data_IF_022938539939
#
_entry.id   IF_022938539939
#
_cell.length_a   1.000
_cell.length_b   1.000
_cell.length_c   1.000
_cell.angle_alpha   90.00
_cell.angle_beta   90.00
_cell.angle_gamma   90.00
#
_symmetry.space_group_name_H-M   'P 1'
#
loop_
_entity.id
_entity.type
_entity.pdbx_description
1 polymer ?
#
# COMPACT_ATOMS: atom_id res chain seq x y z
N UNK A 1 22.88 -0.76 -5.12
CA UNK A 1 21.64 -0.11 -4.16
C UNK A 1 20.58 -1.04 -4.90
N UNK A 2 19.66 -1.85 -4.03
CA UNK A 2 18.38 -1.85 -4.19
C UNK A 2 17.33 -1.27 -5.25
N UNK A 3 16.88 -1.87 -5.97
CA UNK A 3 15.48 -0.98 -6.54
C UNK A 3 14.38 -1.85 -6.11
N UNK A 4 13.50 -0.64 -5.48
CA UNK A 4 12.59 -0.76 -4.89
C UNK A 4 11.11 -0.15 -5.29
N UNK A 5 9.67 -1.02 -4.96
CA UNK A 5 8.78 -0.32 -5.61
C UNK A 5 7.32 -0.34 -4.34
N UNK A 6 6.53 0.54 -3.99
CA UNK A 6 6.32 0.53 -3.20
C UNK A 6 4.72 0.91 -3.35
N UNK A 7 3.95 0.40 -2.99
CA UNK A 7 2.18 0.18 -3.18
C UNK A 7 1.46 0.31 -2.06
N UNK A 8 0.74 1.45 -2.03
CA UNK A 8 -0.32 1.46 -1.07
C UNK A 8 -1.67 1.50 -1.34
N UNK A 9 -2.28 0.74 -0.39
CA UNK A 9 -3.93 0.51 -0.61
C UNK A 9 -4.53 1.91 0.36
N UNK A 10 -4.21 3.02 -0.11
CA UNK A 10 -4.72 4.24 1.06
C UNK A 10 -5.61 3.74 1.65
N UNK A 11 -7.15 3.46 1.42
CA UNK A 11 -8.27 3.02 1.97
C UNK A 11 -7.77 2.52 3.40
N UNK A 12 -7.10 0.91 3.04
CA UNK A 12 -7.39 0.17 4.05
C UNK A 12 -5.88 0.52 4.57
N UNK A 13 -5.19 1.13 4.39
CA UNK A 13 -4.17 2.01 5.67
C UNK A 13 -4.69 3.01 6.11
N UNK A 14 -6.05 3.52 6.11
CA UNK A 14 -6.79 4.91 6.16
C UNK A 14 -7.29 4.37 7.25
N UNK A 15 -7.65 3.14 7.07
CA UNK A 15 -8.64 2.93 8.13
C UNK A 15 -8.05 1.91 9.68
N UNK A 16 -7.35 1.13 8.71
CA UNK A 16 -7.18 0.21 9.63
C UNK A 16 -6.08 1.21 10.70
N UNK A 17 -5.38 2.26 10.32
CA UNK A 17 -4.64 3.39 11.63
C UNK A 17 -5.84 4.28 12.21
N UNK A 18 -6.60 4.66 11.58
CA UNK A 18 -7.66 4.98 12.61
C UNK A 18 -8.37 4.62 13.50
N UNK A 19 -9.00 3.20 13.28
CA UNK A 19 -9.35 2.42 14.00
C UNK A 19 -8.89 1.61 14.98
N UNK A 20 -7.17 1.41 14.87
CA UNK A 20 -6.08 1.67 15.98
C UNK A 20 -5.83 2.52 16.84
N UNK A 21 -5.32 3.47 16.26
CA UNK A 21 -4.51 4.43 16.64
C UNK A 21 -5.24 6.04 16.94
N UNK A 22 -6.49 6.33 16.12
CA UNK A 22 -7.36 7.40 16.32
C UNK A 22 -6.09 8.12 15.60
N UNK A 23 -4.86 7.67 14.26
CA UNK A 23 -3.94 8.89 13.79
C UNK A 23 -3.93 8.40 12.52
N UNK A 24 -3.04 9.21 11.77
CA UNK A 24 -3.03 9.25 10.39
C UNK A 24 -1.91 8.74 9.82
N UNK A 25 -1.75 7.68 8.97
CA UNK A 25 -0.14 7.28 8.33
C UNK A 25 0.93 7.93 8.41
N UNK A 26 1.74 7.95 8.24
CA UNK A 26 2.83 9.29 7.75
C UNK A 26 3.66 8.55 7.23
N UNK A 27 3.16 9.07 5.72
CA UNK A 27 3.97 8.61 4.06
C UNK A 27 5.52 9.18 4.31
N UNK A 28 5.48 10.47 4.72
CA UNK A 28 6.79 10.96 4.45
C UNK A 28 8.04 10.18 5.46
N UNK A 29 7.87 9.81 7.01
CA UNK A 29 8.61 9.13 7.34
C UNK A 29 8.42 7.29 6.75
N UNK A 30 7.91 6.70 6.31
CA UNK A 30 7.84 5.50 5.36
C UNK A 30 8.61 5.97 4.26
N UNK A 31 8.58 6.89 3.12
CA UNK A 31 9.33 7.16 2.22
C UNK A 31 10.73 7.51 2.89
N UNK A 32 11.19 7.91 3.90
CA UNK A 32 12.31 8.08 4.51
C UNK A 32 12.99 7.08 4.93
N UNK A 33 12.19 6.00 5.93
CA UNK A 33 12.79 4.51 5.93
C UNK A 33 13.01 4.07 4.73
N UNK A 34 12.32 3.46 3.59
CA UNK A 34 12.36 2.67 2.81
C UNK A 34 13.30 3.51 2.17
N UNK A 35 13.80 4.66 1.81
CA UNK A 35 15.06 5.30 1.36
C UNK A 35 16.28 5.09 1.80
N UNK A 36 16.59 4.94 2.87
CA UNK A 36 17.67 4.34 3.43
C UNK A 36 17.49 2.43 2.96
N UNK A 37 17.04 2.26 2.31
CA UNK A 37 16.79 0.84 2.21
C UNK A 37 16.89 -0.04 0.92
N UNK A 38 16.84 1.22 0.05
CA UNK A 38 17.46 0.94 -1.68
C UNK A 38 16.84 2.26 -2.27
N UNK A 39 17.62 2.35 -3.58
CA UNK A 39 16.63 2.99 -4.46
C UNK A 39 15.00 3.25 -4.62
N UNK A 40 14.04 4.16 -4.49
CA UNK A 40 12.43 3.79 -4.58
C UNK A 40 12.46 3.88 -6.33
N UNK A 41 12.23 3.01 -7.06
CA UNK A 41 11.87 2.82 -8.24
C UNK A 41 10.53 3.48 -8.57
N UNK A 42 9.67 2.79 -8.11
CA UNK A 42 8.11 2.98 -8.22
C UNK A 42 7.52 3.35 -7.30
N UNK A 43 6.26 3.96 -6.83
CA UNK A 43 6.02 4.17 -5.45
C UNK A 43 4.19 4.62 -5.95
N UNK A 44 3.20 3.93 -5.80
CA UNK A 44 1.83 3.88 -6.13
C UNK A 44 1.15 4.33 -4.91
N UNK A 45 0.29 5.31 -4.85
CA UNK A 45 -0.86 5.53 -3.82
C UNK A 45 -2.25 4.91 -4.63
N UNK A 46 -3.07 4.13 -4.28
CA UNK A 46 -4.21 3.49 -4.84
C UNK A 46 -5.65 4.45 -4.03
N UNK A 47 -5.90 5.56 -4.64
CA UNK A 47 -7.04 5.45 -3.31
C UNK A 47 -8.67 5.85 -4.42
N UNK A 48 -9.65 6.42 -4.01
CA UNK A 48 -10.96 6.59 -4.33
C UNK A 48 -11.02 8.58 -4.31
N UNK A 49 -11.06 8.72 -5.28
CA UNK A 49 -11.59 9.99 -5.53
C UNK A 49 -12.88 10.58 -5.60
N UNK A 50 -12.90 11.17 -4.04
CA UNK A 50 -14.25 11.63 -3.15
C UNK A 50 -15.00 13.30 -3.88
N UNK A 51 -13.53 13.47 -4.63
CA UNK A 51 -13.92 14.95 -4.98
C UNK A 51 -13.84 16.46 -3.95
N UNK A 52 -13.35 16.05 -2.93
CA UNK A 52 -13.19 16.95 -1.83
C UNK A 52 -12.11 17.71 -1.72
N UNK A 53 -12.37 18.90 -1.36
CA UNK A 53 -10.92 19.67 -0.83
C UNK A 53 -9.63 18.90 -0.12
N UNK A 54 -10.02 18.15 0.96
CA UNK A 54 -9.34 17.90 1.77
C UNK A 54 -8.44 16.57 1.37
N UNK A 55 -9.43 15.93 0.35
CA UNK A 55 -8.62 14.61 -0.22
C UNK A 55 -7.80 15.52 -1.49
N UNK A 56 -7.75 16.31 -1.80
CA UNK A 56 -7.05 17.02 -3.00
C UNK A 56 -5.84 17.89 -2.22
N UNK A 57 -5.82 18.13 -0.92
CA UNK A 57 -4.54 18.31 -0.58
C UNK A 57 -3.65 17.39 0.04
N UNK A 58 -4.45 15.79 0.59
CA UNK A 58 -3.94 14.86 0.62
C UNK A 58 -3.00 13.89 -0.31
N UNK A 59 -3.41 13.93 -1.49
CA UNK A 59 -3.17 14.03 -2.52
C UNK A 59 -2.22 14.26 -3.15
N UNK A 60 -2.02 16.59 -3.59
CA UNK A 60 -1.36 16.89 -3.60
C UNK A 60 0.28 16.58 -2.35
N UNK A 61 0.04 16.54 -1.11
CA UNK A 61 1.22 15.87 -0.50
C UNK A 61 1.79 14.71 -0.63
N UNK A 62 0.61 13.95 -1.34
CA UNK A 62 1.78 12.49 -1.73
C UNK A 62 2.49 12.81 -2.60
N UNK A 63 1.87 13.51 -3.75
CA UNK A 63 2.75 13.37 -5.03
C UNK A 63 4.28 14.75 -4.55
N UNK A 64 4.02 15.62 -3.70
CA UNK A 64 5.19 15.62 -3.01
C UNK A 64 6.20 15.45 -2.50
N UNK A 65 5.93 14.00 -1.72
CA UNK A 65 6.85 13.39 -1.41
C UNK A 65 7.59 12.26 -2.23
N UNK A 66 6.68 12.50 -3.38
CA UNK A 66 7.15 11.36 -4.59
C UNK A 66 6.58 10.09 -5.46
N UNK A 67 5.32 9.98 -4.48
CA UNK A 67 3.82 8.73 -4.93
C UNK A 67 3.25 9.18 -6.13
N UNK A 68 3.47 8.17 -6.96
CA UNK A 68 2.36 8.60 -7.86
C UNK A 68 0.79 8.10 -7.45
N UNK A 69 0.14 8.99 -8.01
CA UNK A 69 -1.10 8.31 -7.32
C UNK A 69 -2.48 8.10 -8.39
N UNK A 70 -3.32 6.92 -8.12
CA UNK A 70 -4.33 6.19 -9.16
C UNK A 70 -5.06 6.53 -8.50
N UNK A 71 -6.62 7.15 -9.25
CA UNK A 71 -7.75 7.38 -8.34
C UNK A 71 -9.10 6.57 -9.14
N UNK A 72 -9.67 6.36 -8.19
CA UNK A 72 -10.95 5.15 -8.89
C UNK A 72 -11.99 6.39 -8.18
N UNK A 73 -13.12 6.49 -9.15
CA UNK A 73 -14.12 8.14 -8.83
C UNK A 73 -15.03 6.74 -7.47
N UNK A 74 -15.46 7.58 -7.04
CA UNK A 74 -16.49 6.90 -5.42
C UNK A 74 -17.87 6.58 -5.79
N UNK A 75 -18.06 4.93 -6.22
CA UNK A 75 -19.36 4.65 -6.04
C UNK A 75 -19.93 4.19 -5.33
N UNK A 76 -21.36 4.58 -5.08
CA UNK A 76 -21.98 3.86 -3.67
C UNK A 76 -23.25 3.19 -4.96
N UNK A 77 -23.20 1.65 -4.29
CA UNK A 77 -24.14 0.92 -5.14
C UNK A 77 -25.42 1.00 -4.11
N UNK A 78 -26.55 0.98 -5.21
CA UNK A 78 -28.01 1.17 -4.59
C UNK A 78 -28.08 0.12 -3.47
N UNK A 79 -27.45 -0.76 -3.32
CA UNK A 79 -27.53 -2.10 -1.87
C UNK A 79 -27.10 -1.11 -0.70
N UNK A 80 -26.28 -0.07 -0.62
CA UNK A 80 -25.46 0.61 0.36
C UNK A 80 -24.13 0.36 0.10
N UNK A 81 -23.23 -0.59 -0.66
CA UNK A 81 -21.95 -1.04 -0.72
C UNK A 81 -21.59 -0.10 -1.60
N UNK A 82 -19.65 0.19 -0.91
CA UNK A 82 -19.01 1.05 -2.12
C UNK A 82 -18.09 0.34 -2.73
N UNK A 83 -18.38 0.79 -4.39
CA UNK A 83 -17.41 0.00 -5.07
C UNK A 83 -15.76 0.64 -5.34
N UNK A 84 -14.84 0.42 -4.64
CA UNK A 84 -13.43 1.27 -4.63
C UNK A 84 -12.39 0.91 -4.06
N UNK A 85 -12.40 -0.56 -4.42
CA UNK A 85 -11.06 -0.94 -3.77
C UNK A 85 -10.49 -1.13 -4.90
N UNK A 86 -9.29 -1.49 -4.73
CA UNK A 86 -7.97 -1.60 -5.93
C UNK A 86 -7.01 -2.42 -5.48
N UNK A 87 -7.80 -4.15 -5.58
CA UNK A 87 -6.95 -5.23 -5.32
C UNK A 87 -6.80 -5.76 -7.00
N UNK A 88 -7.65 -5.65 -7.46
CA UNK A 88 -7.30 -5.74 -9.36
C UNK A 88 -5.82 -5.09 -9.60
N UNK A 89 -5.96 -3.96 -9.49
CA UNK A 89 -5.24 -2.95 -10.07
C UNK A 89 -3.92 -2.95 -9.48
N UNK A 90 -3.98 -3.29 -7.99
CA UNK A 90 -2.83 -3.22 -7.27
C UNK A 90 -1.84 -4.46 -7.88
N UNK A 91 -2.63 -5.43 -7.97
CA UNK A 91 -2.09 -6.87 -8.71
C UNK A 91 -1.05 -6.92 -9.73
N UNK A 92 -2.51 -6.19 -10.92
CA UNK A 92 -1.85 -6.49 -11.86
C UNK A 92 -0.53 -5.34 -12.17
N UNK A 93 -0.84 -4.05 -11.51
CA UNK A 93 1.07 -2.92 -11.41
C UNK A 93 1.90 -4.03 -10.49
N UNK A 94 1.77 -4.66 -9.79
CA UNK A 94 2.78 -5.22 -8.94
C UNK A 94 3.50 -6.15 -9.81
N UNK A 95 2.70 -7.43 -10.11
CA UNK A 95 2.88 -8.18 -11.59
C UNK A 95 3.60 -7.81 -12.74
N UNK A 96 3.21 -6.62 -13.04
CA UNK A 96 4.13 -6.34 -13.98
C UNK A 96 5.96 -5.25 -13.52
N UNK A 97 5.71 -4.96 -12.58
CA UNK A 97 6.35 -3.96 -12.05
C UNK A 97 7.83 -5.09 -11.39
N UNK A 98 7.41 -6.79 -11.42
CA UNK A 98 8.17 -6.97 -10.38
C UNK A 98 9.99 -7.25 -11.11
N UNK A 99 9.32 -7.58 -12.62
CA UNK A 99 11.03 -8.10 -13.19
C UNK A 99 11.74 -6.74 -13.60
N UNK A 100 11.30 -5.83 -13.05
CA UNK A 100 12.19 -4.23 -12.74
C UNK A 100 13.13 -4.12 -11.60
N UNK A 101 12.49 -4.94 -10.55
CA UNK A 101 12.50 -5.09 -9.08
C UNK A 101 13.19 -5.74 -8.59
N UNK A 102 14.23 -5.48 -7.38
CA UNK A 102 14.65 -5.95 -6.73
C UNK A 102 14.06 -6.79 -5.20
N UNK A 103 13.01 -5.68 -4.69
CA UNK A 103 12.22 -5.91 -3.45
C UNK A 103 11.03 -4.97 -3.56
N UNK A 104 10.02 -5.57 -3.01
CA UNK A 104 8.65 -4.27 -3.31
C UNK A 104 8.10 -4.48 -1.86
N UNK A 105 7.52 -3.89 -1.56
CA UNK A 105 7.07 -3.25 -0.47
C UNK A 105 5.25 -3.09 -0.88
N UNK A 106 4.08 -3.23 0.35
CA UNK A 106 3.32 -3.52 0.01
C UNK A 106 2.38 -3.21 1.54
N UNK A 107 1.79 -1.99 0.98
CA UNK A 107 0.88 -1.53 2.52
C UNK A 107 -0.22 -2.29 2.70
N UNK A 108 -0.97 -2.92 3.25
CA UNK A 108 -2.15 -3.36 3.49
C UNK A 108 -2.38 -4.10 3.93
N UNK A 109 -3.67 -4.67 4.61
CA UNK A 109 -3.80 -5.85 5.48
C UNK A 109 -4.69 -6.98 5.17
N UNK A 110 -4.87 -6.65 3.81
CA UNK A 110 -6.36 -7.46 3.02
C UNK A 110 -5.59 -8.52 2.74
N UNK A 111 -6.58 -9.69 3.24
CA UNK A 111 -5.30 -11.08 2.84
C UNK A 111 -5.58 -12.05 1.65
N UNK A 112 -6.36 -11.18 0.41
CA UNK A 112 -6.62 -11.63 -0.94
C UNK A 112 -5.79 -11.19 -1.46
N UNK A 113 -4.55 -10.26 -0.93
CA UNK A 113 -3.08 -10.08 -1.31
C UNK A 113 -1.98 -11.77 -1.34
N UNK A 114 -2.64 -12.60 -0.65
CA UNK A 114 -1.65 -13.86 -0.10
C UNK A 114 -1.19 -14.34 -1.60
N UNK A 115 -2.42 -14.83 -2.95
CA UNK A 115 -1.61 -15.35 -3.43
C UNK A 115 -1.10 -14.34 -4.71
N UNK A 116 -1.09 -13.21 -4.61
CA UNK A 116 -0.73 -12.09 -5.63
C UNK A 116 1.16 -12.46 -4.96
N UNK A 117 1.55 -12.47 -3.57
CA UNK A 117 2.56 -12.31 -3.13
C UNK A 117 3.49 -14.04 -3.59
N UNK A 118 2.97 -14.84 -3.20
CA UNK A 118 3.02 -16.01 -3.68
C UNK A 118 3.55 -16.31 -4.81
N UNK A 119 2.84 -15.30 -6.31
CA UNK A 119 2.93 -15.53 -7.42
C UNK A 119 4.22 -14.77 -7.76
N UNK A 120 4.43 -13.31 -6.94
CA UNK A 120 5.60 -12.81 -7.59
C UNK A 120 6.67 -13.92 -7.21
N UNK A 121 6.68 -14.37 -5.85
CA UNK A 121 8.19 -14.61 -5.51
C UNK A 121 8.36 -15.81 -5.97
N UNK A 122 7.37 -16.57 -6.76
CA UNK A 122 7.78 -17.99 -7.64
C UNK A 122 7.94 -17.32 -9.14
N UNK A 123 7.04 -16.43 -9.36
CA UNK A 123 7.56 -16.32 -10.82
C UNK A 123 8.86 -15.35 -10.85
N UNK A 124 9.08 -14.26 -10.18
CA UNK A 124 10.08 -13.48 -10.49
C UNK A 124 11.02 -13.48 -8.98
N UNK A 125 11.26 -14.48 -7.85
CA UNK A 125 11.91 -14.40 -6.68
C UNK A 125 11.80 -13.27 -5.96
N UNK A 126 11.13 -12.33 -6.30
CA UNK A 126 11.27 -11.16 -5.56
C UNK A 126 10.54 -11.04 -4.39
N UNK A 127 11.38 -10.34 -3.48
CA UNK A 127 10.39 -10.32 -1.70
C UNK A 127 9.67 -9.29 -1.58
N UNK A 128 8.63 -9.84 -1.62
CA UNK A 128 7.23 -8.86 -0.70
C UNK A 128 7.70 -8.64 0.51
N UNK A 129 7.78 -7.22 0.99
CA UNK A 129 7.70 -7.33 2.49
C UNK A 129 5.97 -6.35 2.60
N UNK A 130 5.43 -6.64 4.04
CA UNK A 130 4.54 -6.23 4.28
C UNK A 130 4.42 -5.13 5.27
N UNK A 131 3.53 -3.95 5.70
CA UNK A 131 3.28 -2.98 6.26
C UNK A 131 1.82 -2.99 6.64
N UNK A 132 1.55 -3.20 8.16
CA UNK A 132 0.32 -3.14 8.09
C UNK A 132 -0.02 -3.21 9.61
N UNK A 133 -1.42 -2.80 10.15
CA UNK A 133 -1.66 -2.92 11.98
C UNK A 133 -2.22 -4.63 11.93
N UNK A 134 -0.95 -5.06 12.66
CA UNK A 134 -1.33 -6.64 13.41
C UNK A 134 -2.67 -7.29 13.61
N UNK A 135 -3.22 -6.50 14.09
CA UNK A 135 -4.69 -6.63 14.57
C UNK A 135 -5.54 -6.58 13.65
N UNK A 136 -5.63 -6.08 12.21
CA UNK A 136 -6.39 -6.09 11.26
C UNK A 136 -6.02 -6.58 10.02
N UNK A 137 -4.09 -6.92 9.76
CA UNK A 137 -3.79 -7.69 9.00
C UNK A 137 -4.13 -9.29 8.97
N UNK A 138 -4.80 -9.59 7.75
CA UNK A 138 -4.86 -11.15 7.83
C UNK A 138 -3.97 -12.11 8.09
N UNK A 139 -3.70 -13.12 8.98
CA UNK A 139 -2.76 -14.30 8.92
C UNK A 139 -1.99 -14.61 7.83
N UNK A 140 -2.91 -15.11 6.85
CA UNK A 140 -2.91 -15.46 5.38
C UNK A 140 -1.35 -14.36 4.64
N UNK A 141 -1.81 -13.47 5.10
CA UNK A 141 -0.94 -12.10 4.12
C UNK A 141 0.33 -11.92 5.33
N UNK A 142 0.30 -12.14 6.45
CA UNK A 142 1.49 -12.18 7.39
C UNK A 142 2.25 -13.32 6.82
N UNK A 143 2.05 -14.39 6.91
CA UNK A 143 2.49 -15.49 6.31
C UNK A 143 3.39 -15.77 4.85
N UNK A 144 2.56 -15.21 4.20
CA UNK A 144 3.17 -15.08 2.48
C UNK A 144 4.09 -14.11 2.22
N UNK A 145 3.86 -13.20 3.24
CA UNK A 145 5.46 -12.01 2.98
C UNK A 145 6.73 -12.53 3.20
N UNK A 146 7.31 -11.86 2.91
CA UNK A 146 9.06 -12.19 3.25
C UNK A 146 9.49 -11.26 4.42
N UNK A 147 8.84 -9.89 5.02
CA UNK A 147 8.68 -9.84 6.11
C UNK A 147 7.41 -9.20 6.88
N UNK A 148 6.97 -9.21 8.07
CA UNK A 148 5.67 -8.52 7.97
C UNK A 148 6.24 -7.54 9.13
N UNK A 149 5.68 -5.76 8.94
CA UNK A 149 6.42 -4.88 9.57
C UNK A 149 5.23 -4.10 10.10
N UNK A 150 4.79 -4.31 11.60
CA UNK A 150 4.14 -3.77 11.79
C UNK A 150 3.91 -1.96 12.15
N UNK A 151 2.93 -1.62 11.73
CA UNK A 151 2.70 0.16 11.64
C UNK A 151 2.41 0.16 12.99
N UNK A 152 3.83 1.42 13.61
CA UNK A 152 3.80 1.49 15.15
C UNK A 152 4.18 3.13 15.23
N UNK A 153 4.29 3.48 16.56
CA UNK A 153 4.34 5.00 16.50
C UNK A 153 5.51 5.90 15.63
N UNK A 154 6.25 4.95 15.03
CA UNK A 154 7.59 5.85 14.00
C UNK A 154 6.45 6.21 12.59
N UNK A 155 5.61 5.34 12.33
CA UNK A 155 4.68 5.65 10.75
C UNK A 155 2.99 6.27 11.62
N UNK A 156 3.30 6.72 12.78
CA UNK A 156 1.78 7.24 12.73
C UNK A 156 1.85 8.77 12.72
N UNK A 157 1.48 9.65 12.30
CA UNK A 157 1.69 11.57 12.30
C UNK A 157 0.97 12.12 13.84
#
# INVERSE_FOLDING_TARGET
>A
MERIGVFVDVQNIYYTTKDTFGRQFNYRALWKLLSNRGQIMTAIAYATDRNDESQRKFQTALRHIGFSIKLKPYIQRADGSAKGDWDVGITIDMLQSASDLDRMFLLSGDGDFDLLIQAIKVDHGVPVEVYGVPELTADSLQRACSSFHSISEALLV
#
